data_IF_536204509694
#
_entry.id   IF_536204509694
#
_cell.length_a   1.000
_cell.length_b   1.000
_cell.length_c   1.000
_cell.angle_alpha   90.00
_cell.angle_beta   90.00
_cell.angle_gamma   90.00
#
_symmetry.space_group_name_H-M   'P 1'
#
loop_
_entity.id
_entity.type
_entity.pdbx_description
1 polymer ?
#
# COMPACT_ATOMS: atom_id res chain seq x y z
N UNK A 1 -18.72 -12.47 4.38
CA UNK A 1 -17.43 -11.18 3.76
C UNK A 1 -18.82 -9.91 2.94
N UNK A 2 -18.58 -8.68 3.84
CA UNK A 2 -19.36 -7.90 3.10
C UNK A 2 -18.26 -7.34 1.69
N UNK A 3 -19.15 -6.40 1.10
CA UNK A 3 -18.26 -6.07 -0.21
C UNK A 3 -17.04 -5.20 0.43
N UNK A 4 -17.17 -4.43 1.43
CA UNK A 4 -16.14 -3.54 1.49
C UNK A 4 -15.26 -4.67 1.87
N UNK A 5 -15.13 -5.87 2.74
CA UNK A 5 -13.93 -6.80 2.93
C UNK A 5 -13.26 -7.19 1.33
N UNK A 6 -14.18 -7.47 0.20
CA UNK A 6 -13.57 -7.92 -1.16
C UNK A 6 -13.02 -6.49 -1.28
N UNK A 7 -13.70 -5.29 -1.37
CA UNK A 7 -12.42 -4.25 -2.28
C UNK A 7 -11.87 -4.11 -1.28
N UNK A 8 -11.59 -4.01 -0.36
CA UNK A 8 -10.57 -3.86 0.16
C UNK A 8 -9.33 -4.89 0.36
N UNK A 9 -9.76 -6.11 0.11
CA UNK A 9 -8.40 -7.53 -0.26
C UNK A 9 -7.80 -7.27 -1.27
N UNK A 10 -8.69 -6.81 -2.65
CA UNK A 10 -8.66 -6.71 -4.17
C UNK A 10 -7.44 -5.24 -3.94
N UNK A 11 -7.68 -4.69 -3.01
CA UNK A 11 -6.88 -3.48 -3.12
C UNK A 11 -5.29 -3.38 -2.65
N UNK A 12 -5.27 -3.74 -1.27
CA UNK A 12 -4.29 -4.60 -0.82
C UNK A 12 -3.24 -5.89 -2.02
N UNK A 13 -4.04 -6.72 -2.59
CA UNK A 13 -3.86 -7.52 -3.51
C UNK A 13 -3.28 -6.64 -4.77
N UNK A 14 -3.90 -5.71 -4.90
CA UNK A 14 -2.65 -5.44 -6.11
C UNK A 14 -1.81 -4.16 -5.96
N UNK A 15 -1.81 -3.53 -4.90
CA UNK A 15 -0.71 -3.02 -3.97
C UNK A 15 0.49 -3.65 -3.85
N UNK A 16 0.66 -4.89 -3.56
CA UNK A 16 1.00 -5.76 -3.39
C UNK A 16 1.71 -6.01 -4.69
N UNK A 17 1.30 -6.45 -5.77
CA UNK A 17 1.49 -7.06 -7.13
C UNK A 17 1.78 -6.29 -8.04
N UNK A 18 1.67 -4.59 -8.17
CA UNK A 18 1.60 -3.82 -9.36
C UNK A 18 2.10 -2.35 -8.26
N UNK A 19 2.21 -2.22 -7.54
CA UNK A 19 2.39 -1.12 -6.93
C UNK A 19 3.90 -0.66 -6.90
N UNK A 20 4.26 0.71 -6.56
CA UNK A 20 5.80 0.99 -6.67
C UNK A 20 6.17 1.52 -5.29
N UNK A 21 7.36 0.69 -5.57
CA UNK A 21 8.47 0.94 -4.75
C UNK A 21 9.02 2.24 -4.13
N UNK A 22 9.38 2.59 -2.92
CA UNK A 22 10.01 4.24 -2.79
C UNK A 22 11.43 3.61 -2.24
N UNK A 23 12.07 2.87 -2.48
CA UNK A 23 13.33 2.21 -1.90
C UNK A 23 14.82 2.76 -2.42
N UNK A 24 14.39 3.75 -3.82
CA UNK A 24 15.39 4.76 -4.64
C UNK A 24 15.84 5.54 -3.56
N UNK A 25 14.90 6.35 -2.62
CA UNK A 25 14.61 7.69 -2.07
C UNK A 25 15.56 7.49 -0.13
N UNK A 26 15.57 8.51 0.47
CA UNK A 26 16.15 8.74 1.50
C UNK A 26 14.45 8.82 2.50
N UNK A 27 13.94 7.85 2.65
CA UNK A 27 12.67 7.70 3.87
C UNK A 27 13.34 8.44 4.81
N UNK A 28 12.45 9.43 5.03
CA UNK A 28 12.38 10.00 6.48
C UNK A 28 12.05 8.40 8.26
N UNK A 29 10.90 8.32 8.05
CA UNK A 29 10.23 6.94 9.03
C UNK A 29 11.38 6.22 8.70
N UNK A 30 11.31 5.70 10.23
CA UNK A 30 12.90 4.34 10.47
C UNK A 30 11.79 3.30 11.27
N UNK A 31 12.14 1.93 11.47
CA UNK A 31 11.51 1.13 12.16
C UNK A 31 12.37 1.46 13.51
N UNK A 32 12.31 0.77 14.79
CA UNK A 32 12.63 0.93 16.05
C UNK A 32 14.08 0.90 16.08
N UNK A 33 14.39 -0.37 14.77
CA UNK A 33 15.84 -0.83 15.29
C UNK A 33 16.34 0.13 13.95
N UNK A 34 16.11 1.28 13.61
CA UNK A 34 16.83 2.57 12.76
C UNK A 34 16.91 2.29 11.51
N UNK A 35 16.17 0.77 10.72
CA UNK A 35 16.24 0.73 9.27
C UNK A 35 14.84 1.58 8.37
N UNK A 36 15.22 2.34 7.50
CA UNK A 36 14.53 2.87 6.78
C UNK A 36 12.99 2.03 6.84
N UNK A 37 12.17 2.98 6.57
CA UNK A 37 10.42 2.14 6.81
C UNK A 37 10.00 2.39 4.88
N UNK A 38 10.53 1.73 4.43
CA UNK A 38 10.17 1.48 3.07
C UNK A 38 8.96 1.42 2.50
N UNK A 39 8.02 1.99 1.71
CA UNK A 39 6.69 1.56 0.97
C UNK A 39 6.11 1.03 -0.28
N UNK A 40 5.50 0.14 -0.34
CA UNK A 40 4.81 0.03 -1.74
C UNK A 40 3.54 0.80 -1.89
N UNK A 41 3.15 1.58 -2.90
CA UNK A 41 2.00 1.94 -2.86
C UNK A 41 1.55 2.32 -4.19
N UNK A 42 0.13 2.33 -4.81
CA UNK A 42 -0.51 2.70 -5.83
C UNK A 42 -1.27 3.87 -5.71
N UNK A 43 -1.07 5.28 -6.95
CA UNK A 43 -2.12 5.93 -6.75
C UNK A 43 -3.27 5.85 -7.68
N UNK A 44 -4.29 6.70 -6.99
CA UNK A 44 -5.47 6.64 -7.99
C UNK A 44 -6.63 5.79 -7.62
N UNK A 45 -6.37 4.87 -6.40
CA UNK A 45 -7.25 4.65 -6.03
C UNK A 45 -8.88 4.83 -5.74
N UNK A 46 -9.74 3.85 -6.45
CA UNK A 46 -10.95 4.87 -6.24
C UNK A 46 -12.39 3.99 -5.72
N UNK A 47 -12.61 3.71 -4.65
CA UNK A 47 -13.96 2.49 -4.84
C UNK A 47 -15.30 3.19 -4.52
N UNK A 48 -15.95 2.87 -5.39
CA UNK A 48 -17.61 3.13 -5.00
C UNK A 48 -18.43 1.90 -4.37
N UNK A 49 -19.59 2.32 -3.54
CA UNK A 49 -20.29 1.40 -2.28
C UNK A 49 -21.98 2.24 -2.67
N UNK A 50 -22.50 0.95 -2.61
CA UNK A 50 -24.21 1.21 -2.69
C UNK A 50 -24.74 1.85 -1.20
#
# INVERSE_FOLDING_TARGET
MSYADKVFKQNVEDILQNGVWDTDYPVRPHWEDGTPAHTIKKFGIVNTYD
#
